data_IF_511207026248
#
_entry.id   IF_511207026248
#
_cell.length_a   1.000
_cell.length_b   1.000
_cell.length_c   1.000
_cell.angle_alpha   90.00
_cell.angle_beta   90.00
_cell.angle_gamma   90.00
#
_symmetry.space_group_name_H-M   'P 1'
#
loop_
_entity.id
_entity.type
_entity.pdbx_description
1 polymer ?
#
# COMPACT_ATOMS: atom_id res chain seq x y z
N UNK A 1 -38.85 -24.35 23.66
CA UNK A 1 -38.43 -23.02 24.13
C UNK A 1 -36.63 -22.84 24.11
N UNK A 2 -36.25 -24.28 25.04
CA UNK A 2 -35.18 -24.27 25.28
C UNK A 2 -33.61 -24.47 23.86
N UNK A 3 -34.32 -25.22 23.10
CA UNK A 3 -33.74 -25.88 21.89
C UNK A 3 -33.74 -24.80 21.03
N UNK A 4 -34.44 -23.74 20.76
CA UNK A 4 -34.79 -22.67 19.98
C UNK A 4 -33.62 -21.17 20.01
N UNK A 5 -33.45 -21.01 21.57
CA UNK A 5 -32.85 -20.40 22.03
C UNK A 5 -31.37 -20.57 21.65
N UNK A 6 -30.62 -21.68 21.83
CA UNK A 6 -29.51 -22.54 21.79
C UNK A 6 -29.37 -21.97 20.53
N UNK A 7 -29.93 -22.89 19.16
CA UNK A 7 -29.96 -22.35 17.94
C UNK A 7 -29.76 -20.98 17.38
N UNK A 8 -30.33 -20.19 18.09
CA UNK A 8 -30.29 -18.66 17.62
C UNK A 8 -29.32 -17.79 18.29
N UNK A 9 -28.77 -18.27 19.66
CA UNK A 9 -27.33 -18.51 20.23
C UNK A 9 -26.36 -18.51 18.82
N UNK A 10 -26.10 -19.67 18.44
CA UNK A 10 -24.83 -20.31 17.40
C UNK A 10 -25.19 -19.94 16.12
N UNK A 11 -26.14 -19.18 16.17
CA UNK A 11 -26.10 -18.43 14.81
C UNK A 11 -26.22 -16.89 15.14
N UNK A 12 -26.28 -16.11 16.10
CA UNK A 12 -25.74 -15.01 16.84
C UNK A 12 -23.98 -15.09 16.55
N UNK A 13 -23.77 -16.25 17.13
CA UNK A 13 -21.99 -16.26 17.41
C UNK A 13 -21.50 -16.69 15.69
N UNK A 14 -21.61 -17.39 14.96
CA UNK A 14 -21.37 -17.28 13.52
C UNK A 14 -21.18 -16.13 13.25
N UNK A 15 -22.60 -15.02 13.32
CA UNK A 15 -22.56 -14.08 12.18
C UNK A 15 -21.77 -13.08 12.78
N UNK A 16 -21.47 -13.16 14.26
CA UNK A 16 -20.13 -11.96 15.11
C UNK A 16 -19.00 -12.67 14.97
N UNK A 17 -18.71 -13.46 14.53
CA UNK A 17 -17.10 -13.87 14.15
C UNK A 17 -17.17 -13.81 12.88
N UNK A 18 -18.37 -13.88 11.66
CA UNK A 18 -17.80 -13.34 10.16
C UNK A 18 -17.91 -12.02 10.47
N UNK A 19 -18.80 -11.00 11.41
CA UNK A 19 -18.19 -9.61 11.47
C UNK A 19 -16.72 -8.91 11.84
N UNK A 20 -16.27 -9.49 12.51
CA UNK A 20 -15.40 -9.55 13.40
C UNK A 20 -14.01 -9.58 12.42
N UNK A 21 -13.87 -10.67 11.08
CA UNK A 21 -12.76 -10.89 10.36
C UNK A 21 -12.61 -9.35 9.45
N UNK A 22 -13.51 -8.41 9.44
CA UNK A 22 -13.12 -6.97 8.70
C UNK A 22 -11.58 -6.71 9.27
N UNK A 23 -10.50 -6.81 8.65
CA UNK A 23 -9.22 -6.04 8.92
C UNK A 23 -9.46 -4.47 8.50
N UNK A 24 -9.05 -3.24 9.20
CA UNK A 24 -8.94 -2.69 8.98
C UNK A 24 -7.80 -2.00 8.02
N UNK A 25 -8.18 -1.62 6.70
CA UNK A 25 -7.55 -0.97 6.03
C UNK A 25 -5.70 -0.46 6.54
N UNK A 26 -4.40 -1.20 6.63
CA UNK A 26 -3.59 -0.37 6.96
C UNK A 26 -2.57 0.59 6.06
N UNK A 27 -2.59 1.82 6.43
CA UNK A 27 -1.69 2.80 5.79
C UNK A 27 -0.45 3.22 6.60
N UNK A 28 0.74 2.58 6.02
CA UNK A 28 2.25 2.65 6.22
C UNK A 28 2.73 4.20 5.96
N UNK A 29 3.37 4.27 7.20
CA UNK A 29 3.58 5.86 7.20
C UNK A 29 5.33 6.42 6.52
N UNK A 30 5.30 6.94 5.61
CA UNK A 30 7.02 7.00 5.14
C UNK A 30 7.25 8.61 6.06
N UNK A 31 8.42 8.36 7.34
CA UNK A 31 8.76 9.05 7.83
C UNK A 31 10.15 9.26 7.80
N UNK A 32 10.76 10.22 6.66
CA UNK A 32 11.73 10.85 6.60
C UNK A 32 12.46 9.28 6.00
N UNK A 33 12.22 9.15 4.63
CA UNK A 33 12.75 7.82 4.23
C UNK A 33 13.15 7.92 3.03
N UNK A 34 14.87 7.03 2.88
CA UNK A 34 15.69 7.65 2.14
C UNK A 34 15.45 6.85 1.07
N UNK A 35 15.83 7.86 -0.04
CA UNK A 35 15.55 6.93 -1.25
C UNK A 35 17.11 7.31 -1.83
N UNK A 36 17.82 6.74 -1.81
CA UNK A 36 19.40 6.63 -2.65
C UNK A 36 19.65 5.95 -3.63
N UNK A 37 20.92 6.41 -5.12
CA UNK A 37 21.02 5.81 -5.67
C UNK A 37 20.38 5.80 -6.80
N UNK A 38 21.03 6.09 -7.97
CA UNK A 38 19.73 5.85 -9.53
C UNK A 38 19.50 4.67 -9.66
N UNK A 39 18.37 4.29 -9.88
CA UNK A 39 17.54 2.96 -9.98
C UNK A 39 17.66 2.24 -8.67
N UNK A 40 18.70 2.62 -7.92
CA UNK A 40 18.26 1.66 -6.80
C UNK A 40 16.65 1.44 -6.05
N UNK A 41 16.46 0.27 -5.34
CA UNK A 41 14.97 -0.05 -5.16
C UNK A 41 15.38 0.51 -3.70
N UNK A 42 14.03 0.98 -3.20
CA UNK A 42 13.93 0.90 -1.67
C UNK A 42 12.50 0.46 -1.10
N UNK A 43 12.26 -0.60 -0.44
CA UNK A 43 11.11 -1.17 0.31
C UNK A 43 10.66 -0.76 1.40
N UNK A 44 9.30 -0.58 1.43
CA UNK A 44 8.53 -0.84 2.86
C UNK A 44 8.64 -1.73 3.75
N UNK A 45 8.02 -2.17 4.71
CA UNK A 45 7.03 -3.49 5.20
C UNK A 45 6.12 -3.77 4.39
N UNK A 46 5.30 -4.48 4.78
CA UNK A 46 4.27 -5.34 4.17
C UNK A 46 3.19 -4.79 4.74
N UNK A 47 2.14 -4.55 4.33
CA UNK A 47 0.98 -4.10 4.53
C UNK A 47 0.05 -5.24 3.90
N UNK A 48 -1.18 -5.74 4.89
CA UNK A 48 -2.31 -6.92 4.14
C UNK A 48 -3.03 -5.93 2.80
N UNK A 49 -3.28 -6.26 1.98
CA UNK A 49 -4.50 -6.26 1.18
C UNK A 49 -5.97 -6.41 1.22
N UNK A 50 -6.72 -5.80 1.51
CA UNK A 50 -8.02 -6.22 1.87
C UNK A 50 -9.22 -6.34 0.95
N UNK A 51 -8.64 -5.35 -0.31
CA UNK A 51 -9.50 -5.62 -1.33
C UNK A 51 -9.06 -5.36 -2.91
N UNK A 52 -9.76 -5.95 -3.73
CA UNK A 52 -8.81 -5.47 -5.07
C UNK A 52 -9.17 -4.43 -5.53
N UNK A 53 -8.21 -3.50 -5.69
CA UNK A 53 -7.80 -1.97 -6.07
C UNK A 53 -6.69 -1.72 -6.15
N UNK A 54 -6.51 -0.11 -6.92
CA UNK A 54 -5.29 0.38 -7.43
C UNK A 54 -4.79 0.62 -5.66
N UNK A 55 -3.63 0.41 -5.75
CA UNK A 55 -2.80 0.69 -4.13
C UNK A 55 -2.53 2.55 -4.43
N UNK A 56 -2.34 3.34 -3.92
CA UNK A 56 -2.27 4.41 -3.33
C UNK A 56 -0.69 5.10 -2.43
N UNK A 57 -0.18 5.86 -3.25
CA UNK A 57 0.66 6.61 -2.56
C UNK A 57 0.64 7.89 -2.38
N UNK A 58 1.01 8.75 -1.44
CA UNK A 58 0.67 10.03 -1.38
C UNK A 58 1.96 10.92 -0.66
N UNK A 59 2.40 11.76 -1.05
CA UNK A 59 3.77 12.01 -1.06
C UNK A 59 3.63 13.33 -0.65
N UNK A 60 4.19 13.74 0.84
CA UNK A 60 4.31 15.23 1.11
C UNK A 60 4.76 15.91 0.25
N UNK A 61 4.75 17.41 0.22
CA UNK A 61 5.05 18.45 -0.84
C UNK A 61 7.04 18.42 0.05
N UNK A 62 7.77 18.25 -0.98
CA UNK A 62 9.06 18.91 -0.36
C UNK A 62 9.64 20.36 0.23
N UNK A 63 10.33 20.21 1.57
CA UNK A 63 10.60 21.71 1.98
C UNK A 63 11.73 21.66 1.81
N UNK A 64 12.15 23.35 1.15
CA UNK A 64 13.57 23.49 0.80
C UNK A 64 14.33 23.00 -0.40
N UNK A 65 13.68 22.23 -0.93
CA UNK A 65 13.97 21.36 -2.86
C UNK A 65 12.78 21.40 -3.64
N UNK A 66 13.20 21.20 -4.71
CA UNK A 66 12.39 21.10 -6.02
C UNK A 66 11.41 19.70 -5.19
N UNK A 67 9.98 19.28 -5.67
CA UNK A 67 9.90 18.04 -5.73
C UNK A 67 10.07 17.13 -7.25
N UNK A 68 10.08 15.88 -6.20
CA UNK A 68 10.68 14.90 -7.33
C UNK A 68 9.64 13.88 -7.70
N UNK A 69 9.72 13.21 -8.62
CA UNK A 69 8.76 12.23 -9.16
C UNK A 69 9.58 10.73 -8.75
N UNK A 70 8.65 9.73 -7.91
CA UNK A 70 9.31 8.75 -7.70
C UNK A 70 8.48 7.45 -8.42
N UNK A 71 9.39 6.55 -8.79
CA UNK A 71 8.84 5.01 -9.64
C UNK A 71 8.31 4.33 -8.69
N UNK A 72 7.26 3.92 -8.35
CA UNK A 72 6.46 2.50 -7.35
C UNK A 72 5.59 1.84 -8.30
N UNK A 73 5.97 0.65 -7.61
CA UNK A 73 6.00 -0.37 -7.78
C UNK A 73 5.02 -1.13 -6.00
N UNK A 74 4.05 -2.15 -6.14
CA UNK A 74 3.56 -3.36 -5.15
C UNK A 74 4.70 -4.51 -5.35
N UNK A 75 5.38 -5.45 -4.41
CA UNK A 75 5.68 -6.53 -4.55
C UNK A 75 5.05 -7.13 -3.72
N UNK A 76 4.88 -8.60 -3.78
CA UNK A 76 4.45 -9.94 -3.29
C UNK A 76 5.72 -9.93 -1.96
N UNK A 77 5.77 -11.06 -1.17
CA UNK A 77 6.51 -11.88 -0.30
C UNK A 77 7.57 -12.76 -1.25
N UNK A 78 7.35 -12.90 -1.92
CA UNK A 78 8.14 -13.61 -2.92
C UNK A 78 9.13 -12.80 -3.70
N UNK A 79 9.10 -11.29 -3.75
CA UNK A 79 9.89 -10.21 -4.17
C UNK A 79 8.84 -10.25 -5.86
N UNK A 80 8.07 -11.18 -6.02
CA UNK A 80 7.23 -10.64 -7.53
C UNK A 80 6.83 -9.47 -8.03
N UNK A 81 6.89 -8.82 -8.89
CA UNK A 81 6.03 -7.40 -9.12
C UNK A 81 4.53 -7.74 -9.32
N UNK A 82 3.62 -6.58 -9.05
CA UNK A 82 2.32 -6.87 -9.15
C UNK A 82 1.46 -5.72 -10.00
N UNK A 83 2.28 -4.76 -10.31
CA UNK A 83 1.68 -3.73 -11.13
C UNK A 83 1.20 -4.32 -12.71
N UNK A 84 0.19 -4.07 -13.35
CA UNK A 84 -0.18 -4.12 -14.22
C UNK A 84 0.69 -3.57 -15.32
N UNK A 85 0.60 -4.77 -16.31
CA UNK A 85 2.27 -4.52 -17.79
C UNK A 85 3.17 -4.53 -17.00
N UNK A 86 3.78 -4.58 -16.17
CA UNK A 86 5.28 -4.81 -15.18
C UNK A 86 5.57 -3.61 -14.92
N UNK A 87 4.45 -1.96 -15.35
CA UNK A 87 5.39 -1.11 -15.11
C UNK A 87 4.89 -0.26 -14.01
N UNK A 88 6.30 0.46 -13.54
CA UNK A 88 6.48 1.58 -12.60
C UNK A 88 4.71 2.65 -12.65
N UNK A 89 4.32 2.63 -11.58
CA UNK A 89 3.80 3.75 -11.43
C UNK A 89 4.21 4.95 -11.01
N UNK A 90 3.85 6.30 -11.36
CA UNK A 90 4.58 7.47 -10.88
C UNK A 90 3.77 7.98 -10.19
N UNK A 91 4.49 8.85 -9.00
CA UNK A 91 4.36 9.85 -8.12
C UNK A 91 4.83 10.89 -7.69
N UNK A 92 4.33 11.80 -8.40
CA UNK A 92 5.17 13.37 -7.63
C UNK A 92 5.27 13.79 -5.95
N UNK A 93 5.93 13.72 -5.58
CA UNK A 93 5.95 14.84 -4.16
C UNK A 93 4.89 16.04 -3.93
N UNK A 94 4.26 15.92 -3.61
CA UNK A 94 2.68 17.01 -2.80
C UNK A 94 1.97 16.68 -3.54
N UNK A 95 1.71 15.49 -4.15
CA UNK A 95 0.66 14.54 -5.09
C UNK A 95 0.04 13.23 -4.65
N UNK A 96 -0.92 12.85 -4.83
CA UNK A 96 -1.28 11.48 -4.59
C UNK A 96 -2.02 10.88 -5.59
N UNK A 97 -2.01 9.93 -6.02
CA UNK A 97 -1.40 8.80 -6.57
C UNK A 97 -2.34 7.66 -6.33
N UNK A 98 -3.24 7.00 -7.74
CA UNK A 98 -3.80 5.89 -7.69
C UNK A 98 -3.14 5.15 -8.53
N UNK A 99 -2.71 3.46 -8.44
CA UNK A 99 -1.45 2.90 -9.37
C UNK A 99 -2.01 1.56 -9.39
N UNK A 100 -2.61 1.45 -10.51
CA UNK A 100 -3.44 0.05 -10.75
C UNK A 100 -2.14 -1.08 -10.78
N UNK A 101 -2.94 -2.55 -10.46
CA UNK A 101 -2.22 -3.49 -10.22
C UNK A 101 -3.20 -4.84 -9.91
N UNK A 102 -2.22 -5.88 -10.28
CA UNK A 102 -2.83 -7.33 -10.37
C UNK A 102 -2.58 -8.16 -8.87
N UNK A 103 -2.89 -7.49 -8.06
CA UNK A 103 -2.67 -7.79 -6.52
C UNK A 103 -3.86 -8.85 -6.14
N UNK A 104 -4.06 -9.63 -5.34
CA UNK A 104 -4.97 -10.54 -4.64
C UNK A 104 -5.50 -9.85 -3.30
N UNK A 105 -6.45 -10.04 -3.04
CA UNK A 105 -6.85 -9.69 -1.72
C UNK A 105 -6.93 -10.76 -0.41
N UNK A 106 -6.08 -10.15 0.79
CA UNK A 106 -6.01 -11.50 1.62
C UNK A 106 -4.17 -11.58 1.90
N UNK A 107 -3.56 -11.09 0.59
CA UNK A 107 -2.00 -11.39 0.79
C UNK A 107 -1.54 -9.74 1.25
N UNK A 108 -0.23 -10.27 1.40
CA UNK A 108 0.76 -9.24 1.75
C UNK A 108 1.72 -8.24 0.69
N UNK A 109 1.46 -7.55 0.61
CA UNK A 109 2.68 -6.63 -0.10
C UNK A 109 3.51 -5.72 0.85
N UNK A 110 4.43 -4.77 -0.39
CA UNK A 110 5.54 -3.66 0.53
C UNK A 110 5.38 -2.74 -1.02
N UNK A 111 5.11 -1.70 -0.66
CA UNK A 111 5.64 -0.64 -1.94
C UNK A 111 7.04 -0.65 -1.95
N UNK A 112 7.64 -0.68 -3.01
CA UNK A 112 9.20 -0.59 -3.99
C UNK A 112 9.13 0.74 -4.73
N UNK A 113 10.13 1.52 -4.24
CA UNK A 113 10.30 3.23 -4.75
C UNK A 113 11.17 2.89 -5.49
N UNK A 114 12.13 4.30 -6.33
CA UNK A 114 12.90 4.33 -7.14
C UNK A 114 12.74 5.89 -7.36
N UNK A 115 13.95 6.36 -7.37
CA UNK A 115 14.07 7.71 -7.63
C UNK A 115 13.78 7.78 -9.91
N UNK A 116 12.99 8.45 -10.34
CA UNK A 116 13.16 8.38 -12.01
C UNK A 116 13.95 9.07 -12.60
N UNK A 117 14.36 10.21 -12.12
CA UNK A 117 15.65 10.66 -12.62
C UNK A 117 17.39 10.89 -11.83
N UNK A 118 18.39 10.28 -12.58
CA UNK A 118 19.36 10.47 -11.64
C UNK A 118 19.91 11.95 -10.73
N UNK A 119 19.76 12.96 -11.74
CA UNK A 119 19.95 14.27 -11.41
C UNK A 119 19.11 14.74 -10.08
N UNK A 120 18.31 13.82 -9.64
CA UNK A 120 17.80 13.96 -8.24
C UNK A 120 18.47 14.21 -6.76
N UNK A 121 19.82 13.73 -7.16
CA UNK A 121 20.71 13.40 -5.97
C UNK A 121 19.64 12.27 -5.16
N UNK A 122 20.64 11.80 -3.72
CA UNK A 122 20.00 10.70 -2.74
C UNK A 122 18.91 12.35 -2.00
N UNK A 123 17.90 11.45 -1.44
CA UNK A 123 16.68 12.48 -1.35
C UNK A 123 16.05 11.54 0.19
N UNK A 124 15.26 12.37 1.05
CA UNK A 124 14.71 12.05 2.31
C UNK A 124 12.92 12.16 1.62
N UNK A 125 12.00 11.11 1.48
CA UNK A 125 10.62 11.94 1.44
C UNK A 125 10.08 11.30 2.46
N UNK A 126 8.96 12.27 2.66
CA UNK A 126 7.92 11.96 3.71
C UNK A 126 6.26 11.97 2.98
N UNK A 127 5.22 11.02 3.61
CA UNK A 127 4.07 10.79 3.11
C UNK A 127 3.50 9.52 4.08
N UNK A 128 2.41 8.78 2.99
CA UNK A 128 2.10 7.61 3.45
C UNK A 128 1.50 6.92 2.13
N UNK A 129 1.53 5.69 2.47
CA UNK A 129 1.09 4.22 1.10
C UNK A 129 0.14 3.62 1.59
N UNK A 130 -1.27 2.83 1.03
CA UNK A 130 -1.84 1.98 1.18
C UNK A 130 -1.86 0.78 0.11
N UNK A 131 -1.90 -0.44 0.44
CA UNK A 131 -1.92 -1.63 -0.68
C UNK A 131 -3.45 -1.45 -1.23
N UNK A 132 -4.17 -0.18 -0.70
CA UNK A 132 -5.64 -0.12 -0.90
C UNK A 132 -6.30 1.28 -1.10
N UNK A 133 -6.99 1.62 -1.96
CA UNK A 133 -7.47 2.89 -2.15
C UNK A 133 -8.56 3.15 -1.13
N UNK A 134 -9.37 4.06 -0.73
CA UNK A 134 -10.78 4.88 0.14
C UNK A 134 -11.29 3.46 -0.31
N UNK A 135 -11.73 3.40 -1.67
CA UNK A 135 -13.44 3.00 -1.99
C UNK A 135 -14.13 1.90 -1.22
#
# INVERSE_FOLDING_TARGET
MKKFVKVFFLLFVIIFMLVMNIKAREIVRLNSFQVYGHKNTHRTAYSIKTKVSPYVVNLEEARGRRNVVLETMILNSNGEWRNWDNRWGKTKEGERTENGNNASKGYKYALEFRREYFWDGDITINGMYSVDNRN
#
